data_IF_556611820417
#
_entry.id   IF_556611820417
#
_cell.length_a   1.000
_cell.length_b   1.000
_cell.length_c   1.000
_cell.angle_alpha   90.00
_cell.angle_beta   90.00
_cell.angle_gamma   90.00
#
_symmetry.space_group_name_H-M   'P 1'
#
loop_
_entity.id
_entity.type
_entity.pdbx_description
1 polymer ?
#
# COMPACT_ATOMS: atom_id res chain seq x y z
N UNK A 1 9.82 -24.04 40.54
CA UNK A 1 9.72 -25.54 40.10
C UNK A 1 8.54 -26.12 40.90
N UNK A 2 7.28 -26.76 40.20
CA UNK A 2 6.45 -27.23 40.77
C UNK A 2 7.04 -29.09 41.38
N UNK A 3 6.82 -29.11 42.20
CA UNK A 3 7.85 -29.98 43.37
C UNK A 3 6.83 -31.66 42.25
N UNK A 4 5.97 -31.74 41.70
CA UNK A 4 5.72 -33.08 40.86
C UNK A 4 6.71 -33.01 39.81
N UNK A 5 6.98 -32.07 38.83
CA UNK A 5 8.42 -31.96 38.01
C UNK A 5 9.65 -32.36 38.51
N UNK A 6 10.16 -31.83 39.74
CA UNK A 6 11.75 -31.96 40.26
C UNK A 6 11.39 -33.88 40.62
N UNK A 7 10.51 -34.39 40.75
CA UNK A 7 10.33 -35.52 40.75
C UNK A 7 10.73 -36.50 39.72
N UNK A 8 9.88 -36.07 38.58
CA UNK A 8 10.30 -36.08 37.25
C UNK A 8 11.67 -36.08 36.70
N UNK A 9 12.51 -34.89 37.30
CA UNK A 9 13.68 -34.69 36.76
C UNK A 9 14.71 -35.56 38.02
N UNK A 10 14.05 -36.30 39.03
CA UNK A 10 15.10 -36.82 40.04
C UNK A 10 15.16 -37.72 39.29
N UNK A 11 13.96 -38.76 38.70
CA UNK A 11 13.67 -40.31 38.07
C UNK A 11 14.55 -39.98 36.55
N UNK A 12 15.00 -39.25 36.13
CA UNK A 12 15.50 -38.95 34.91
C UNK A 12 14.29 -39.31 33.83
N UNK A 13 13.10 -39.20 33.89
CA UNK A 13 11.82 -38.92 33.40
C UNK A 13 11.67 -37.83 32.46
N UNK A 14 12.12 -36.78 32.86
CA UNK A 14 12.39 -35.40 32.29
C UNK A 14 13.92 -34.53 32.38
N UNK A 15 14.31 -34.07 31.73
CA UNK A 15 15.16 -33.04 31.81
C UNK A 15 15.12 -31.49 32.53
N UNK A 16 16.22 -31.00 33.23
CA UNK A 16 15.62 -29.72 33.59
C UNK A 16 15.43 -28.97 33.03
N UNK A 17 15.84 -28.94 31.79
CA UNK A 17 15.65 -28.20 30.61
C UNK A 17 14.22 -28.35 30.18
N UNK A 18 13.77 -29.51 29.67
CA UNK A 18 12.46 -30.14 29.80
C UNK A 18 11.38 -29.56 30.91
N UNK A 19 11.91 -29.52 31.99
CA UNK A 19 10.90 -28.79 33.03
C UNK A 19 10.70 -27.75 32.95
N UNK A 20 11.59 -26.62 32.33
CA UNK A 20 11.17 -25.49 32.46
C UNK A 20 10.30 -25.20 30.93
N UNK A 21 10.55 -25.99 30.21
CA UNK A 21 9.38 -26.20 29.07
C UNK A 21 8.13 -26.26 29.10
N UNK A 22 7.91 -27.31 30.51
CA UNK A 22 6.65 -28.02 30.67
C UNK A 22 5.82 -27.05 31.30
N UNK A 23 6.47 -26.09 32.17
CA UNK A 23 5.99 -25.48 32.68
C UNK A 23 5.17 -24.12 32.04
N UNK A 24 5.65 -24.06 30.66
CA UNK A 24 4.97 -23.29 29.95
C UNK A 24 4.06 -23.83 29.08
N UNK A 25 3.45 -25.16 29.54
CA UNK A 25 2.45 -25.78 28.59
C UNK A 25 1.65 -26.44 29.81
N UNK A 26 1.27 -25.56 30.89
CA UNK A 26 0.09 -26.19 31.64
C UNK A 26 -1.55 -26.52 30.97
N UNK A 27 -1.97 -26.79 32.21
CA UNK A 27 -3.64 -27.00 31.82
C UNK A 27 -4.23 -25.74 30.84
N UNK A 28 -4.55 -25.69 30.10
CA UNK A 28 -5.31 -24.64 29.56
C UNK A 28 -4.42 -23.75 28.57
N UNK A 29 -3.23 -23.88 28.01
CA UNK A 29 -2.42 -23.48 27.77
C UNK A 29 -1.98 -24.11 25.89
N UNK A 30 -2.04 -23.13 25.17
CA UNK A 30 -2.20 -23.38 24.13
C UNK A 30 -0.80 -24.28 23.21
N UNK A 31 -0.67 -24.31 22.99
CA UNK A 31 0.76 -25.29 21.82
C UNK A 31 0.44 -25.42 20.08
N UNK A 32 1.97 -25.54 19.64
CA UNK A 32 1.66 -25.99 18.68
C UNK A 32 2.50 -26.60 18.36
N UNK A 33 2.33 -28.17 17.47
CA UNK A 33 3.30 -29.29 17.43
C UNK A 33 3.23 -29.42 15.81
N UNK A 34 4.51 -29.85 15.73
CA UNK A 34 5.48 -29.78 14.01
C UNK A 34 4.40 -30.66 13.03
N UNK A 35 4.21 -31.84 13.49
CA UNK A 35 3.27 -32.50 12.82
C UNK A 35 1.42 -32.77 12.58
N UNK A 36 1.23 -32.34 13.87
CA UNK A 36 -0.15 -32.22 14.58
C UNK A 36 -0.41 -30.78 14.67
N UNK A 37 -0.18 -30.25 14.17
CA UNK A 37 -0.53 -28.48 14.51
C UNK A 37 -0.76 -28.26 15.82
N UNK A 38 -2.01 -27.20 15.63
CA UNK A 38 -2.81 -26.04 16.76
C UNK A 38 -3.31 -27.22 17.94
N UNK A 39 -2.68 -27.15 19.75
CA UNK A 39 -3.77 -27.69 20.28
C UNK A 39 -3.72 -27.19 21.53
N UNK A 40 -4.72 -27.74 22.24
CA UNK A 40 -4.51 -27.13 23.83
C UNK A 40 -4.30 -28.06 24.81
N UNK A 41 -3.49 -27.74 25.83
CA UNK A 41 -3.06 -28.81 27.33
C UNK A 41 -4.57 -28.80 27.90
N UNK A 42 -4.61 -30.30 27.95
CA UNK A 42 -6.22 -30.73 28.57
C UNK A 42 -5.75 -31.20 30.22
N UNK A 43 -4.94 -31.93 30.19
CA UNK A 43 -4.56 -31.87 31.55
C UNK A 43 -3.12 -32.65 31.81
N UNK A 44 -2.38 -32.27 32.72
CA UNK A 44 -0.88 -33.04 33.22
C UNK A 44 -1.29 -34.56 33.84
N UNK A 45 -1.15 -35.44 33.41
CA UNK A 45 -1.01 -36.59 33.68
C UNK A 45 0.58 -37.57 34.43
N UNK A 46 1.05 -36.53 35.11
CA UNK A 46 2.87 -36.77 35.53
C UNK A 46 3.10 -37.93 36.11
N UNK A 47 1.69 -38.46 37.11
CA UNK A 47 1.35 -40.28 37.39
C UNK A 47 2.21 -41.20 36.72
N UNK A 48 1.56 -41.18 35.59
CA UNK A 48 1.60 -41.95 34.18
C UNK A 48 2.92 -41.31 32.93
N UNK A 49 3.28 -40.23 33.35
CA UNK A 49 4.49 -39.60 32.57
C UNK A 49 3.94 -39.26 31.58
N UNK A 50 2.65 -38.51 31.42
CA UNK A 50 2.19 -37.97 30.28
C UNK A 50 1.55 -36.48 30.26
N UNK A 51 1.29 -35.85 29.19
CA UNK A 51 0.14 -34.76 29.03
C UNK A 51 -0.60 -35.11 28.34
N UNK A 52 -2.32 -34.82 28.41
CA UNK A 52 -3.24 -34.58 27.60
C UNK A 52 -3.36 -33.32 26.40
N UNK A 53 -3.43 -33.33 25.19
CA UNK A 53 -3.97 -32.51 24.42
C UNK A 53 -4.70 -32.75 23.21
N UNK A 54 -5.72 -32.04 23.49
CA UNK A 54 -6.62 -31.91 22.38
C UNK A 54 -6.04 -31.17 21.07
N UNK A 55 -5.69 -31.66 19.92
CA UNK A 55 -5.02 -31.60 18.48
C UNK A 55 -6.41 -31.24 17.72
N UNK A 56 -6.51 -30.58 16.73
CA UNK A 56 -7.39 -30.62 15.95
C UNK A 56 -7.45 -31.92 15.02
N UNK A 57 -8.88 -32.68 15.42
CA UNK A 57 -9.05 -34.11 14.89
C UNK A 57 -8.74 -35.13 15.74
N UNK A 58 -7.77 -34.95 16.77
CA UNK A 58 -7.56 -35.42 18.09
C UNK A 58 -7.31 -35.01 18.97
N UNK A 59 -8.33 -35.20 20.06
CA UNK A 59 -8.98 -35.36 21.36
C UNK A 59 -8.10 -36.12 22.53
N UNK A 60 -7.47 -35.63 23.38
CA UNK A 60 -7.32 -36.27 24.89
C UNK A 60 -6.00 -37.07 24.46
N UNK A 61 -4.95 -36.45 23.52
CA UNK A 61 -3.94 -37.11 22.71
C UNK A 61 -2.82 -37.45 24.18
N UNK A 62 -2.51 -38.80 24.37
CA UNK A 62 -1.67 -38.69 25.15
C UNK A 62 -0.08 -38.72 24.85
N UNK A 63 0.46 -37.61 25.08
CA UNK A 63 2.09 -37.13 24.75
C UNK A 63 3.13 -37.48 26.03
N UNK A 64 4.22 -38.15 25.48
CA UNK A 64 5.45 -38.25 27.13
C UNK A 64 6.03 -37.35 27.56
N UNK A 65 6.36 -36.62 28.44
CA UNK A 65 6.28 -35.07 29.14
C UNK A 65 7.52 -34.98 28.51
N UNK A 66 8.76 -35.72 28.76
CA UNK A 66 10.14 -35.17 27.89
C UNK A 66 9.63 -34.82 26.18
N UNK A 67 8.58 -35.70 25.52
CA UNK A 67 8.80 -35.42 23.84
C UNK A 67 7.97 -34.30 23.44
N UNK A 68 6.99 -34.20 24.83
CA UNK A 68 5.90 -32.90 24.61
C UNK A 68 6.80 -31.65 25.08
N UNK A 69 7.93 -31.58 26.21
CA UNK A 69 8.79 -30.40 26.54
C UNK A 69 9.49 -30.20 25.10
N UNK A 70 9.81 -31.03 24.39
CA UNK A 70 11.48 -31.27 22.79
C UNK A 70 10.21 -30.96 21.81
N UNK A 71 8.91 -31.27 21.52
CA UNK A 71 8.58 -30.97 20.70
C UNK A 71 6.81 -29.88 20.48
N UNK A 72 6.93 -29.38 21.39
CA UNK A 72 5.31 -28.11 21.88
C UNK A 72 6.19 -27.09 21.97
N UNK A 73 6.03 -25.98 21.55
CA UNK A 73 5.79 -24.64 21.23
C UNK A 73 5.02 -23.95 21.88
N UNK A 74 4.90 -23.65 23.30
CA UNK A 74 3.75 -22.72 23.99
C UNK A 74 3.34 -21.63 23.28
N UNK A 75 2.03 -21.16 23.26
CA UNK A 75 1.40 -20.03 22.38
C UNK A 75 1.44 -19.06 23.51
N UNK A 76 1.66 -18.08 23.10
CA UNK A 76 0.65 -16.29 24.09
C UNK A 76 -0.19 -16.35 23.55
N UNK A 77 -1.26 -15.81 24.73
CA UNK A 77 -2.47 -15.24 24.04
C UNK A 77 -2.85 -14.70 23.08
N UNK A 78 -1.61 -13.77 22.93
CA UNK A 78 -2.04 -12.60 21.96
C UNK A 78 -1.50 -13.27 20.31
N UNK A 79 -1.20 -14.41 20.66
CA UNK A 79 -1.09 -15.31 19.16
C UNK A 79 -2.32 -15.24 18.55
N UNK A 80 -2.18 -15.43 17.30
CA UNK A 80 -3.19 -15.31 16.19
C UNK A 80 -4.19 -16.50 16.50
N UNK A 81 -3.33 -17.68 16.04
CA UNK A 81 -4.36 -19.02 16.50
C UNK A 81 -4.79 -19.23 17.28
N UNK A 82 -4.34 -18.83 18.65
CA UNK A 82 -5.12 -18.25 20.37
C UNK A 82 -6.49 -17.97 20.33
N UNK A 83 -6.38 -16.63 19.43
CA UNK A 83 -7.29 -15.77 19.55
C UNK A 83 -8.48 -16.41 18.51
N UNK A 84 -8.34 -17.13 17.24
CA UNK A 84 -9.25 -17.69 16.78
C UNK A 84 -9.46 -18.46 17.09
N UNK A 85 -8.86 -19.23 18.15
CA UNK A 85 -9.05 -20.55 18.53
C UNK A 85 -10.57 -20.62 19.90
N UNK A 86 -10.38 -19.10 20.24
CA UNK A 86 -10.71 -18.65 21.60
C UNK A 86 -12.66 -17.94 21.07
N UNK A 87 -12.37 -17.04 20.41
CA UNK A 87 -12.74 -16.55 19.23
C UNK A 87 -12.95 -16.03 18.14
N UNK A 88 -13.49 -17.07 17.16
CA UNK A 88 -13.36 -16.73 15.77
C UNK A 88 -14.94 -15.88 15.47
N UNK A 89 -15.50 -15.25 16.03
CA UNK A 89 -16.58 -14.46 15.93
C UNK A 89 -15.82 -13.18 15.41
N UNK A 90 -15.17 -12.24 16.64
CA UNK A 90 -14.72 -11.34 16.39
C UNK A 90 -13.33 -11.69 15.20
N UNK A 91 -12.42 -12.36 15.01
CA UNK A 91 -11.86 -13.04 14.01
C UNK A 91 -12.51 -12.21 12.75
N UNK A 92 -13.61 -12.69 12.57
CA UNK A 92 -14.22 -12.82 11.20
C UNK A 92 -14.80 -11.14 11.23
N UNK A 93 -15.55 -10.87 11.99
CA UNK A 93 -15.35 -9.18 12.63
C UNK A 93 -14.75 -8.32 11.79
N UNK A 94 -13.17 -8.90 12.79
CA UNK A 94 -11.90 -8.09 12.58
C UNK A 94 -11.05 -8.27 10.94
N UNK A 95 -11.73 -9.36 10.41
CA UNK A 95 -11.22 -9.57 9.10
C UNK A 95 -11.91 -8.82 8.15
N UNK A 96 -13.39 -8.20 8.29
CA UNK A 96 -14.20 -7.36 7.80
C UNK A 96 -13.94 -6.12 7.92
N UNK A 97 -13.76 -5.90 8.98
CA UNK A 97 -13.55 -4.42 9.61
C UNK A 97 -12.39 -3.68 9.37
N UNK A 98 -11.35 -4.31 9.92
CA UNK A 98 -9.82 -4.12 9.23
C UNK A 98 -8.76 -5.02 8.96
N UNK A 99 -8.62 -5.79 7.38
CA UNK A 99 -8.07 -6.41 7.06
C UNK A 99 -6.91 -6.23 7.35
N UNK A 100 -6.02 -5.16 7.42
CA UNK A 100 -5.02 -5.01 8.33
C UNK A 100 -4.47 -5.48 9.41
N UNK A 101 -5.12 -5.29 10.01
CA UNK A 101 -4.48 -5.64 11.55
C UNK A 101 -4.82 -7.21 11.33
N UNK A 102 -6.19 -7.97 10.92
CA UNK A 102 -5.26 -9.53 10.86
C UNK A 102 -4.09 -9.92 10.13
N UNK A 103 -3.62 -9.14 9.53
CA UNK A 103 -2.77 -9.83 8.44
C UNK A 103 -1.26 -9.46 10.01
N UNK A 104 -1.43 -8.01 10.05
CA UNK A 104 -0.65 -7.93 11.41
C UNK A 104 -0.37 -8.85 12.13
N UNK A 105 -1.48 -9.19 13.18
CA UNK A 105 -1.87 -10.12 13.65
C UNK A 105 -0.43 -11.90 13.73
N UNK A 106 -1.19 -11.74 12.60
CA UNK A 106 -1.01 -13.36 11.85
C UNK A 106 0.68 -13.20 11.65
N UNK A 107 1.04 -12.13 10.81
CA UNK A 107 2.34 -11.91 10.68
C UNK A 107 3.39 -11.61 11.79
N UNK A 108 3.10 -11.15 12.75
CA UNK A 108 3.80 -11.21 14.09
C UNK A 108 3.78 -12.75 14.44
N UNK A 109 2.60 -13.18 14.35
CA UNK A 109 3.09 -14.52 15.08
C UNK A 109 3.92 -15.48 14.49
N UNK A 110 3.83 -15.04 13.45
CA UNK A 110 5.19 -15.94 12.41
C UNK A 110 6.51 -14.99 12.71
N UNK A 111 6.55 -13.94 13.59
CA UNK A 111 7.62 -14.00 14.11
C UNK A 111 8.02 -12.69 13.28
N UNK A 112 7.00 -12.06 13.03
CA UNK A 112 7.38 -10.69 12.10
C UNK A 112 7.42 -11.04 10.21
N UNK A 113 7.74 -12.33 9.55
CA UNK A 113 7.35 -12.61 8.34
C UNK A 113 6.47 -13.45 8.09
N UNK A 114 5.59 -13.73 7.09
CA UNK A 114 4.97 -14.88 6.37
C UNK A 114 4.56 -14.22 4.65
N UNK A 115 4.66 -15.86 3.93
CA UNK A 115 4.49 -16.11 3.20
C UNK A 115 2.58 -15.62 2.59
N UNK A 116 1.95 -15.66 1.85
CA UNK A 116 0.72 -15.79 1.63
C UNK A 116 0.06 -17.03 1.47
N UNK A 117 0.83 -17.71 1.58
CA UNK A 117 0.38 -19.52 1.64
C UNK A 117 0.54 -19.65 3.08
N UNK A 118 1.12 -19.45 3.50
CA UNK A 118 1.17 -19.18 5.45
C UNK A 118 -0.01 -18.62 5.88
N UNK A 119 -0.42 -17.44 5.36
CA UNK A 119 -1.69 -16.60 6.01
C UNK A 119 -2.83 -17.27 5.63
N UNK A 120 -3.17 -17.87 4.42
CA UNK A 120 -3.97 -18.44 3.76
C UNK A 120 -4.63 -19.47 4.52
N UNK A 121 -3.45 -20.11 5.00
CA UNK A 121 -3.29 -21.52 6.05
C UNK A 121 -4.18 -21.43 7.35
N UNK A 122 -4.02 -20.25 7.75
CA UNK A 122 -4.83 -19.84 9.38
C UNK A 122 -6.27 -19.59 8.67
N UNK A 123 -6.97 -18.86 7.61
CA UNK A 123 -7.44 -18.37 7.37
C UNK A 123 -9.10 -18.80 6.70
N UNK A 124 -8.43 -19.64 5.56
CA UNK A 124 -9.03 -20.60 4.81
C UNK A 124 -9.66 -21.61 5.63
N UNK A 125 -11.56 -22.25 5.29
CA UNK A 125 -11.98 -23.13 6.15
C UNK A 125 -12.47 -22.70 6.98
N UNK A 126 -11.53 -21.88 8.40
CA UNK A 126 -12.58 -21.16 9.29
C UNK A 126 -13.79 -19.73 8.77
N UNK A 127 -12.38 -19.30 8.21
CA UNK A 127 -12.82 -17.75 8.23
C UNK A 127 -13.46 -17.20 6.74
N UNK A 128 -12.49 -18.19 5.85
CA UNK A 128 -13.00 -18.01 4.41
C UNK A 128 -13.55 -19.09 3.48
N UNK A 129 -13.83 -18.87 2.89
CA UNK A 129 -14.16 -19.91 1.59
C UNK A 129 -12.70 -19.69 0.88
N UNK A 130 -12.53 -20.48 0.00
CA UNK A 130 -11.05 -20.38 -1.31
C UNK A 130 -12.07 -19.32 -1.91
N UNK A 131 -12.85 -19.14 -2.64
CA UNK A 131 -13.37 -18.01 -3.26
C UNK A 131 -13.68 -16.55 -2.58
N UNK A 132 -13.88 -16.52 -1.36
CA UNK A 132 -13.96 -15.36 -0.57
C UNK A 132 -12.41 -15.04 -0.58
N UNK A 133 -11.56 -15.94 0.34
CA UNK A 133 -10.04 -15.65 0.66
C UNK A 133 -9.29 -14.88 -0.77
N UNK A 134 -9.43 -15.24 -2.15
CA UNK A 134 -9.09 -14.61 -3.11
C UNK A 134 -10.02 -13.40 -3.29
N UNK A 135 -10.64 -13.09 -3.47
CA UNK A 135 -11.34 -11.47 -3.49
C UNK A 135 -11.24 -10.52 -2.10
N UNK A 136 -11.05 -10.99 -1.12
CA UNK A 136 -10.58 -10.71 0.27
C UNK A 136 -8.99 -10.05 0.10
N UNK A 137 -8.09 -10.97 -0.14
CA UNK A 137 -6.37 -11.01 -0.35
C UNK A 137 -6.31 -9.70 -1.23
N UNK A 138 -7.33 -9.47 -2.35
CA UNK A 138 -6.50 -8.95 -3.74
C UNK A 138 -7.49 -7.20 -3.55
N UNK A 139 -8.09 -7.21 -2.66
CA UNK A 139 -8.48 -6.25 -1.22
C UNK A 139 -7.95 -5.58 -0.75
N UNK A 140 -7.19 -6.80 0.61
CA UNK A 140 -6.65 -6.46 1.47
C UNK A 140 -5.24 -5.96 0.83
N UNK A 141 -4.42 -6.91 -0.04
CA UNK A 141 -3.38 -6.73 -0.48
C UNK A 141 -2.69 -5.13 -0.90
N UNK A 142 -3.64 -4.17 -1.06
CA UNK A 142 -3.69 -2.44 -1.75
C UNK A 142 -4.01 -1.88 -0.14
N UNK A 143 -4.63 -2.51 0.40
CA UNK A 143 -4.59 -1.80 1.76
C UNK A 143 -3.18 -2.26 2.96
N UNK A 144 -2.70 -3.56 2.55
CA UNK A 144 -1.61 -3.22 3.25
C UNK A 144 -0.48 -2.62 2.72
N UNK A 145 -0.32 -2.32 1.07
CA UNK A 145 0.57 -1.63 0.46
C UNK A 145 0.48 0.12 0.88
N UNK A 146 -0.95 0.58 0.94
CA UNK A 146 -1.24 1.77 1.52
C UNK A 146 -1.18 2.12 2.46
N UNK A 147 -0.90 0.96 3.61
CA UNK A 147 -0.68 1.24 5.21
C UNK A 147 1.16 1.74 5.17
N UNK A 148 1.73 1.80 4.43
CA UNK A 148 3.31 1.99 4.71
C UNK A 148 3.83 1.09 5.75
N UNK A 149 2.95 -0.04 6.39
CA UNK A 149 4.23 -0.71 7.92
C UNK A 149 4.35 -2.41 6.79
N UNK A 150 4.28 -2.49 6.17
CA UNK A 150 4.24 -3.73 5.18
C UNK A 150 5.11 -3.88 4.38
N UNK A 151 6.34 -4.42 4.30
CA UNK A 151 6.97 -4.68 2.70
C UNK A 151 6.15 -5.83 2.55
N UNK A 152 5.30 -5.49 1.10
CA UNK A 152 4.08 -6.47 0.13
C UNK A 152 5.14 -6.69 -1.34
N UNK A 153 5.50 -8.05 -0.95
CA UNK A 153 6.36 -8.47 -2.53
C UNK A 153 5.60 -8.26 -3.72
N UNK A 154 5.91 -8.41 -4.80
CA UNK A 154 4.99 -8.59 -6.21
C UNK A 154 5.04 -10.36 -6.52
N UNK A 155 5.94 -10.87 -5.99
CA UNK A 155 5.56 -12.91 -5.90
C UNK A 155 5.00 -13.02 -4.68
N UNK A 156 4.06 -14.11 -5.31
CA UNK A 156 3.28 -14.76 -4.04
C UNK A 156 4.02 -15.75 -3.12
N UNK A 157 5.08 -15.75 -3.34
CA UNK A 157 6.38 -16.56 -2.49
C UNK A 157 6.94 -16.16 -1.91
N UNK A 158 7.15 -14.80 -1.87
CA UNK A 158 8.38 -13.80 -1.34
C UNK A 158 7.85 -13.44 -0.10
N UNK A 159 8.21 -13.24 1.31
CA UNK A 159 8.25 -13.15 2.39
C UNK A 159 7.12 -11.59 2.33
N UNK A 160 5.41 -11.44 3.19
CA UNK A 160 5.18 -10.28 3.69
C UNK A 160 6.01 -9.82 4.73
N UNK A 161 6.74 -9.23 5.19
CA UNK A 161 7.24 -8.12 6.60
C UNK A 161 7.02 -7.33 6.90
N UNK A 162 6.37 -7.02 8.32
CA UNK A 162 6.15 -5.89 8.96
C UNK A 162 7.64 -5.41 8.91
N UNK A 163 7.53 -3.68 8.74
CA UNK A 163 8.68 -2.58 8.94
C UNK A 163 8.81 -3.25 10.10
N UNK A 164 9.46 -3.01 10.60
CA UNK A 164 10.35 -2.79 12.22
C UNK A 164 10.59 -1.53 11.94
N UNK A 165 11.17 -0.88 13.36
CA UNK A 165 10.99 0.69 13.95
C UNK A 165 12.45 0.82 13.45
N UNK A 166 13.70 0.15 12.92
CA UNK A 166 14.68 0.40 12.10
C UNK A 166 14.92 0.03 10.70
N UNK A 167 13.69 -0.13 9.38
CA UNK A 167 13.70 -0.22 8.12
C UNK A 167 12.87 0.86 7.55
N UNK A 168 13.60 2.28 8.00
CA UNK A 168 12.23 3.67 7.28
C UNK A 168 11.87 3.25 6.33
N UNK A 169 10.69 3.25 6.11
CA UNK A 169 9.86 3.52 4.43
C UNK A 169 10.19 4.63 3.76
N UNK A 170 10.72 5.92 4.21
CA UNK A 170 11.44 6.76 3.50
C UNK A 170 12.15 6.16 2.94
N UNK A 171 13.45 5.44 3.53
CA UNK A 171 14.34 5.15 2.79
C UNK A 171 14.32 4.10 1.66
N UNK A 172 13.57 3.23 1.91
CA UNK A 172 12.92 2.54 0.68
C UNK A 172 12.24 3.01 -0.70
N UNK A 173 11.54 4.14 -0.17
CA UNK A 173 11.22 5.06 -0.91
C UNK A 173 11.95 5.62 -2.14
N UNK A 174 12.95 6.40 -1.26
CA UNK A 174 14.08 6.99 -1.66
C UNK A 174 15.06 5.88 -2.51
N UNK A 175 15.53 4.93 -1.92
CA UNK A 175 16.03 3.93 -2.91
C UNK A 175 15.24 3.38 -4.47
N UNK A 176 13.98 3.13 -3.96
CA UNK A 176 13.24 2.75 -5.33
C UNK A 176 13.30 4.41 -5.88
N UNK A 177 13.40 5.46 -5.39
CA UNK A 177 13.66 6.92 -6.79
C UNK A 177 14.70 6.43 -7.47
N UNK A 178 15.97 6.37 -6.49
CA UNK A 178 17.41 6.34 -6.88
C UNK A 178 17.54 5.26 -7.76
N UNK A 179 16.65 4.23 -7.94
CA UNK A 179 17.00 2.82 -9.01
C UNK A 179 16.16 2.70 -10.02
N UNK A 180 15.08 3.92 -10.13
CA UNK A 180 14.35 4.30 -11.02
C UNK A 180 15.07 4.69 -12.49
N UNK A 181 15.56 3.91 -13.63
CA UNK A 181 16.11 4.58 -14.73
C UNK A 181 15.27 5.20 -15.72
N UNK A 182 13.87 5.23 -15.97
CA UNK A 182 13.12 5.55 -16.80
C UNK A 182 12.55 6.80 -16.31
N UNK A 183 11.80 8.11 -16.99
CA UNK A 183 11.13 9.14 -16.13
C UNK A 183 9.90 8.18 -16.01
N UNK A 184 9.11 7.70 -16.41
CA UNK A 184 8.12 6.85 -16.04
C UNK A 184 8.00 6.57 -14.89
N UNK A 185 9.17 5.70 -14.07
CA UNK A 185 9.59 4.83 -13.19
C UNK A 185 9.61 6.24 -11.93
N UNK A 186 10.50 7.33 -12.40
CA UNK A 186 10.77 8.00 -11.60
C UNK A 186 9.26 8.61 -11.33
N UNK A 187 8.73 9.19 -11.98
CA UNK A 187 7.10 9.75 -11.61
C UNK A 187 6.64 8.61 -10.81
N UNK A 188 6.58 7.47 -10.97
CA UNK A 188 5.72 6.55 -10.19
C UNK A 188 6.35 6.51 -8.80
N UNK A 189 8.38 6.37 -8.66
CA UNK A 189 8.14 6.35 -7.53
C UNK A 189 8.00 7.76 -6.41
N UNK A 190 8.12 8.89 -7.68
CA UNK A 190 8.01 10.70 -6.33
C UNK A 190 6.53 10.24 -6.04
N UNK A 191 5.35 10.02 -7.06
CA UNK A 191 4.00 9.54 -6.21
C UNK A 191 3.82 9.17 -5.36
N UNK A 192 4.73 7.79 -5.25
CA UNK A 192 4.55 7.13 -3.87
C UNK A 192 5.44 7.99 -2.96
N UNK A 193 6.43 8.56 -2.63
CA UNK A 193 6.68 9.80 -2.10
C UNK A 193 5.93 10.37 -1.35
N UNK A 194 5.52 11.30 -2.64
CA UNK A 194 4.02 12.39 -2.45
C UNK A 194 3.00 11.59 -1.46
N UNK A 195 2.39 10.62 -1.59
CA UNK A 195 1.55 9.88 -0.90
C UNK A 195 1.97 9.10 0.33
N UNK A 196 2.63 9.25 0.97
CA UNK A 196 3.41 8.80 2.31
C UNK A 196 4.75 10.35 2.80
N UNK A 197 4.68 11.35 2.17
CA UNK A 197 5.45 12.30 2.62
C UNK A 197 4.98 12.82 4.37
N UNK A 198 4.26 12.33 4.89
CA UNK A 198 4.18 12.67 6.09
C UNK A 198 5.18 11.45 7.07
N UNK A 199 5.63 10.42 6.29
CA UNK A 199 6.98 9.96 7.16
C UNK A 199 8.58 10.27 6.91
N UNK A 200 8.54 11.22 5.98
CA UNK A 200 9.35 12.70 6.08
C UNK A 200 10.19 12.87 6.57
N UNK A 201 9.75 13.08 8.33
CA UNK A 201 10.28 14.41 9.25
C UNK A 201 11.45 13.40 8.89
N UNK A 202 12.24 14.79 9.00
CA UNK A 202 13.92 15.01 8.84
C UNK A 202 14.22 14.71 8.04
N UNK A 203 14.30 13.48 6.84
CA UNK A 203 14.34 13.95 5.43
C UNK A 203 14.44 14.69 4.30
N UNK A 204 14.43 15.64 4.91
CA UNK A 204 14.26 17.11 3.54
C UNK A 204 15.14 17.06 3.14
N UNK A 205 16.46 16.87 3.59
CA UNK A 205 18.19 16.98 2.31
C UNK A 205 18.10 16.10 1.64
N UNK A 206 17.22 14.59 1.79
CA UNK A 206 17.49 13.51 0.80
C UNK A 206 15.90 13.74 -0.30
N UNK A 207 14.97 14.73 0.42
CA UNK A 207 13.84 14.57 -0.70
C UNK A 207 14.28 15.73 -1.34
N UNK A 208 15.05 16.67 -0.84
CA UNK A 208 15.73 18.33 -1.44
C UNK A 208 16.50 17.85 -3.03
N UNK A 209 17.31 16.29 -2.64
CA UNK A 209 18.02 16.04 -3.66
C UNK A 209 17.01 15.17 -4.68
N UNK A 210 15.81 14.55 -4.23
CA UNK A 210 15.12 14.01 -5.09
C UNK A 210 14.34 15.07 -5.99
N UNK A 211 14.09 16.19 -5.20
CA UNK A 211 13.69 18.00 -6.05
C UNK A 211 14.84 18.17 -7.46
N UNK A 212 15.60 18.47 -6.99
CA UNK A 212 17.07 18.39 -8.15
C UNK A 212 16.81 17.48 -9.24
N UNK A 213 16.69 16.31 -8.53
CA UNK A 213 16.87 15.04 -9.80
C UNK A 213 15.50 15.38 -11.00
N UNK A 214 14.63 15.73 -10.34
CA UNK A 214 13.59 15.48 -10.99
C UNK A 214 13.88 16.65 -12.07
N UNK A 215 13.85 18.13 -11.57
CA UNK A 215 13.84 19.07 -12.58
C UNK A 215 14.92 19.23 -13.35
N UNK A 216 16.46 18.70 -13.09
CA UNK A 216 17.09 17.88 -14.06
C UNK A 216 16.41 16.84 -15.38
N UNK A 217 15.47 15.93 -14.71
CA UNK A 217 14.92 15.05 -15.88
C UNK A 217 14.19 15.40 -16.19
N UNK A 218 13.14 16.49 -15.93
CA UNK A 218 12.21 17.52 -16.36
C UNK A 218 12.80 18.57 -17.64
N UNK A 219 13.81 19.05 -17.56
CA UNK A 219 14.40 20.01 -18.30
C UNK A 219 15.30 19.13 -19.65
N UNK A 220 15.62 18.13 -19.30
CA UNK A 220 16.32 17.30 -20.14
C UNK A 220 15.06 16.38 -21.13
N UNK A 221 13.96 16.37 -20.75
CA UNK A 221 13.03 15.54 -21.68
C UNK A 221 11.95 16.45 -22.41
N UNK A 222 12.22 18.01 -21.86
CA UNK A 222 11.01 19.10 -22.37
C UNK A 222 10.69 19.07 -23.98
N UNK A 223 11.64 19.30 -24.47
CA UNK A 223 11.79 19.18 -25.96
C UNK A 223 11.46 17.93 -26.65
N UNK A 224 11.79 16.91 -26.05
CA UNK A 224 11.60 15.41 -27.13
C UNK A 224 10.14 15.01 -26.45
N UNK A 225 10.21 14.63 -25.33
CA UNK A 225 8.76 14.28 -23.96
C UNK A 225 8.25 15.48 -23.49
N UNK A 226 7.46 16.56 -24.45
CA UNK A 226 6.94 17.13 -23.03
C UNK A 226 5.92 16.63 -22.24
N UNK A 227 5.29 15.94 -22.36
CA UNK A 227 4.80 15.38 -21.36
C UNK A 227 5.11 14.79 -20.37
N UNK A 228 6.30 14.13 -20.25
CA UNK A 228 6.99 13.51 -19.44
C UNK A 228 7.04 15.06 -18.05
N UNK A 229 7.73 15.65 -19.06
CA UNK A 229 7.98 17.39 -18.26
C UNK A 229 6.78 17.82 -17.49
N UNK A 230 5.75 18.19 -18.05
CA UNK A 230 4.59 17.86 -17.24
C UNK A 230 4.37 17.42 -16.62
N UNK A 231 4.63 16.07 -16.32
CA UNK A 231 4.06 15.12 -15.37
C UNK A 231 5.01 15.45 -14.19
N UNK A 232 6.59 15.59 -14.04
CA UNK A 232 7.37 15.52 -13.46
C UNK A 232 7.47 16.99 -12.94
N UNK A 233 6.80 18.14 -13.36
CA UNK A 233 7.04 19.45 -12.88
C UNK A 233 5.81 19.40 -11.98
N UNK A 234 4.56 18.98 -12.12
CA UNK A 234 3.29 18.68 -11.73
C UNK A 234 3.50 18.17 -10.70
N UNK A 235 4.27 16.71 -10.39
CA UNK A 235 4.56 16.02 -9.16
C UNK A 235 5.50 16.77 -8.35
N UNK A 236 6.46 17.65 -8.67
CA UNK A 236 7.81 18.18 -7.93
C UNK A 236 7.06 19.50 -7.27
N UNK A 237 5.92 19.86 -7.72
CA UNK A 237 5.04 21.26 -7.21
C UNK A 237 4.26 20.73 -6.16
N UNK A 238 3.38 19.15 -6.16
CA UNK A 238 2.98 18.81 -4.91
C UNK A 238 3.43 18.13 -4.77
N UNK A 239 4.68 17.82 -4.37
CA UNK A 239 5.32 17.68 -3.30
C UNK A 239 5.93 18.49 -2.33
N UNK A 240 6.36 19.90 -2.47
CA UNK A 240 6.77 21.50 -2.51
C UNK A 240 5.46 22.46 -1.60
N UNK A 241 4.36 21.40 -2.06
CA UNK A 241 2.73 21.87 -1.58
C UNK A 241 3.21 21.45 -0.15
N UNK A 242 3.52 19.58 -0.15
CA UNK A 242 3.09 18.98 1.12
C UNK A 242 4.23 19.20 1.89
N UNK A 243 5.68 19.44 1.44
CA UNK A 243 7.00 19.80 2.35
C UNK A 243 7.22 20.90 2.19
N UNK A 244 6.44 22.14 2.88
CA UNK A 244 6.87 23.56 2.97
C UNK A 244 8.64 23.53 3.30
N UNK A 245 9.19 22.66 3.66
CA UNK A 245 10.67 22.99 3.64
C UNK A 245 11.64 23.04 2.42
N UNK A 246 11.08 21.97 1.53
CA UNK A 246 12.02 21.96 0.21
C UNK A 246 11.81 23.40 -0.94
N UNK A 247 12.66 23.66 -1.53
CA UNK A 247 12.28 24.52 -2.16
C UNK A 247 12.88 24.35 -3.93
N UNK A 248 12.48 24.99 -4.99
CA UNK A 248 12.62 24.65 -6.53
C UNK A 248 14.21 25.11 -6.58
N UNK A 249 15.28 24.34 -6.98
CA UNK A 249 16.34 25.08 -7.37
C UNK A 249 16.36 25.54 -8.68
N UNK A 250 15.17 25.03 -10.14
CA UNK A 250 15.35 25.93 -11.25
C UNK A 250 14.45 26.63 -11.27
N UNK A 251 14.22 28.17 -10.92
CA UNK A 251 13.14 29.13 -10.86
C UNK A 251 12.73 29.31 -12.17
N UNK A 252 13.26 28.93 -13.33
CA UNK A 252 12.59 29.34 -14.73
C UNK A 252 11.99 27.74 -15.38
N UNK A 253 11.68 26.54 -14.22
CA UNK A 253 11.36 25.33 -14.72
C UNK A 253 9.99 25.48 -14.06
N UNK A 254 9.00 26.23 -14.47
CA UNK A 254 7.01 26.12 -13.97
C UNK A 254 6.69 25.75 -14.57
N UNK A 255 4.96 25.26 -14.29
CA UNK A 255 4.21 24.94 -14.80
C UNK A 255 3.83 25.72 -15.97
N UNK A 256 3.80 27.08 -15.39
CA UNK A 256 3.68 28.62 -16.40
C UNK A 256 4.42 28.32 -17.58
N UNK A 257 5.90 28.15 -17.21
CA UNK A 257 6.60 28.57 -18.20
C UNK A 257 6.44 27.38 -19.22
N UNK A 258 6.22 26.24 -18.87
CA UNK A 258 5.96 24.94 -19.67
C UNK A 258 4.52 25.53 -20.27
N UNK A 259 3.42 25.88 -20.16
CA UNK A 259 2.50 26.23 -20.35
C UNK A 259 2.40 27.16 -21.55
N UNK A 260 3.33 27.72 -22.02
CA UNK A 260 4.00 29.28 -22.18
C UNK A 260 4.83 28.79 -23.53
N UNK A 261 5.80 28.02 -23.34
CA UNK A 261 6.73 27.62 -24.10
C UNK A 261 6.11 26.56 -25.65
N UNK A 262 5.18 25.85 -24.39
CA UNK A 262 4.69 24.67 -25.11
C UNK A 262 2.89 24.96 -25.93
N UNK A 263 2.57 25.77 -25.87
CA UNK A 263 1.65 26.63 -26.20
C UNK A 263 1.20 25.92 -27.66
N UNK A 264 1.67 25.92 -28.62
CA UNK A 264 1.26 25.51 -29.62
C UNK A 264 1.03 24.01 -29.61
N UNK A 265 2.21 22.73 -28.90
CA UNK A 265 1.90 21.56 -28.77
C UNK A 265 0.99 20.91 -27.43
N UNK A 266 0.48 22.12 -26.99
CA UNK A 266 -0.65 21.36 -25.92
C UNK A 266 -1.76 20.84 -26.60
N UNK A 267 -2.29 20.59 -28.00
CA UNK A 267 -3.11 19.72 -28.24
C UNK A 267 -2.61 18.70 -28.65
N UNK A 268 -1.57 18.24 -28.55
CA UNK A 268 -0.66 16.87 -28.49
C UNK A 268 -0.37 16.00 -27.51
N UNK A 269 -0.28 17.16 -26.40
CA UNK A 269 0.63 16.82 -24.49
C UNK A 269 -0.72 16.18 -24.44
N UNK A 270 -1.30 16.88 -23.95
CA UNK A 270 -2.25 17.18 -23.01
C UNK A 270 -3.22 15.54 -23.11
N UNK A 271 -3.65 15.20 -24.11
CA UNK A 271 -4.00 13.68 -24.45
C UNK A 271 -3.07 12.42 -23.55
N UNK A 272 -1.91 12.63 -23.44
CA UNK A 272 -1.29 12.19 -23.00
C UNK A 272 -0.85 11.97 -21.38
N UNK A 273 -1.89 12.72 -20.56
CA UNK A 273 -1.40 13.03 -19.34
C UNK A 273 -2.56 12.03 -18.35
N UNK A 274 -2.44 11.67 -17.42
CA UNK A 274 -3.25 11.38 -16.53
C UNK A 274 -4.52 12.83 -16.07
N UNK A 275 -5.69 12.08 -16.30
CA UNK A 275 -6.99 12.90 -15.63
C UNK A 275 -6.37 14.10 -14.97
N UNK A 276 -5.95 13.93 -13.68
CA UNK A 276 -5.87 14.80 -12.81
C UNK A 276 -4.47 15.87 -12.59
N UNK A 277 -3.82 15.45 -13.84
CA UNK A 277 -2.70 16.45 -13.94
C UNK A 277 -2.98 17.17 -15.49
N UNK A 278 -3.90 16.81 -16.08
CA UNK A 278 -4.58 17.29 -17.80
C UNK A 278 -5.06 18.71 -17.51
N UNK A 279 -6.18 18.09 -16.04
CA UNK A 279 -6.94 19.10 -15.41
C UNK A 279 -6.41 19.96 -14.93
N UNK A 280 -4.96 19.89 -13.64
CA UNK A 280 -4.35 21.36 -13.53
C UNK A 280 -3.63 22.05 -14.41
N UNK A 281 -3.61 21.32 -15.53
CA UNK A 281 -2.66 22.49 -17.10
C UNK A 281 -3.84 22.85 -17.39
N UNK A 282 -5.10 23.07 -17.89
CA UNK A 282 -6.03 23.54 -17.93
C UNK A 282 -6.39 24.66 -16.77
N UNK A 283 -7.26 24.00 -15.86
CA UNK A 283 -6.89 25.29 -14.73
C UNK A 283 -6.12 26.53 -14.64
N UNK A 284 -5.01 26.07 -15.45
CA UNK A 284 -3.65 27.52 -15.21
C UNK A 284 -3.56 28.06 -16.11
N UNK A 285 -4.85 27.70 -17.30
CA UNK A 285 -4.33 28.72 -18.87
C UNK A 285 -4.95 30.37 -18.59
N UNK A 286 -6.14 30.21 -17.86
CA UNK A 286 -6.20 31.65 -17.39
C UNK A 286 -5.63 32.83 -16.63
N UNK A 287 -4.62 31.95 -15.33
CA UNK A 287 -3.80 32.77 -15.22
C UNK A 287 -2.46 33.04 -16.13
N UNK A 288 -1.64 32.03 -16.90
CA UNK A 288 -0.88 31.85 -17.64
C UNK A 288 -1.09 32.66 -19.17
N UNK A 289 -2.63 32.26 -19.73
CA UNK A 289 -2.65 32.77 -21.04
C UNK A 289 -2.80 34.33 -21.52
N UNK A 290 -3.66 34.63 -20.16
CA UNK A 290 -4.12 36.18 -19.73
C UNK A 290 -5.58 36.37 -20.76
N UNK A 291 -5.88 37.24 -21.45
CA UNK A 291 -6.75 37.50 -22.68
C UNK A 291 -7.04 36.29 -23.13
N UNK A 292 -5.58 35.63 -23.61
CA UNK A 292 -5.48 34.92 -25.56
C UNK A 292 -5.65 33.85 -24.86
N UNK A 293 -6.57 33.13 -23.19
CA UNK A 293 -6.86 31.79 -22.96
C UNK A 293 -8.02 31.37 -23.49
N UNK A 294 -8.72 32.38 -23.72
CA UNK A 294 -10.02 31.24 -23.94
C UNK A 294 -10.36 31.34 -25.21
N UNK A 295 -9.46 32.27 -26.54
CA UNK A 295 -9.69 31.50 -27.74
C UNK A 295 -8.53 30.28 -28.23
N UNK A 296 -7.46 30.42 -27.01
CA UNK A 296 -6.75 28.55 -27.08
C UNK A 296 -7.80 27.83 -26.54
N UNK A 297 -8.31 28.09 -25.21
CA UNK A 297 -8.76 26.75 -24.93
C UNK A 297 -10.34 26.17 -25.90
N UNK A 298 -10.81 27.20 -26.24
CA UNK A 298 -11.90 26.55 -27.51
C UNK A 298 -10.80 26.09 -29.00
N UNK A 299 -9.97 26.17 -29.22
CA UNK A 299 -9.21 25.43 -30.15
C UNK A 299 -8.91 24.24 -29.34
N UNK A 300 -8.70 24.47 -28.24
CA UNK A 300 -8.17 23.09 -27.65
C UNK A 300 -9.69 21.57 -27.69
N UNK A 301 -10.95 22.56 -27.41
CA UNK A 301 -11.83 21.99 -27.18
C UNK A 301 -12.22 21.45 -28.45
N UNK A 302 -11.89 21.75 -29.86
CA UNK A 302 -12.06 21.19 -30.66
C UNK A 302 -11.39 20.28 -31.64
N UNK A 303 -10.34 20.01 -31.06
CA UNK A 303 -9.30 19.02 -31.30
C UNK A 303 -9.04 17.80 -30.50
N UNK A 304 -10.12 17.89 -29.21
CA UNK A 304 -9.81 16.86 -28.20
C UNK A 304 -11.12 15.77 -27.58
N UNK A 305 -10.73 14.83 -26.97
CA UNK A 305 -11.79 13.63 -26.32
C UNK A 305 -12.54 14.13 -25.52
N UNK A 306 -13.91 13.48 -25.06
CA UNK A 306 -14.94 14.28 -24.44
C UNK A 306 -14.70 14.48 -23.31
N UNK A 307 -13.69 13.89 -22.76
CA UNK A 307 -13.30 13.99 -21.00
C UNK A 307 -12.54 15.49 -20.59
N UNK A 308 -11.48 15.91 -22.23
CA UNK A 308 -10.63 17.45 -22.19
C UNK A 308 -11.84 18.62 -22.48
N UNK A 309 -13.34 18.36 -23.29
CA UNK A 309 -14.27 19.11 -23.31
C UNK A 309 -15.07 19.63 -21.88
N UNK A 310 -15.56 18.43 -21.49
CA UNK A 310 -15.95 18.53 -20.15
C UNK A 310 -15.09 19.54 -19.01
N UNK A 311 -13.79 19.08 -18.94
CA UNK A 311 -12.83 19.74 -18.34
C UNK A 311 -12.77 21.13 -19.05
N UNK A 312 -12.39 21.55 -19.93
CA UNK A 312 -12.66 23.13 -20.39
C UNK A 312 -13.31 24.20 -19.98
N UNK A 313 -14.57 23.56 -20.49
CA UNK A 313 -15.78 23.78 -20.20
C UNK A 313 -16.03 23.80 -18.64
N UNK A 314 -15.76 23.66 -17.44
CA UNK A 314 -15.65 23.56 -15.89
C UNK A 314 -14.82 24.79 -16.31
N UNK A 315 -13.21 25.00 -16.59
CA UNK A 315 -12.94 25.98 -16.85
C UNK A 315 -13.41 27.32 -16.90
N UNK A 316 -14.15 27.45 -17.89
CA UNK A 316 -14.85 28.45 -18.08
C UNK A 316 -16.09 28.71 -17.52
N UNK A 317 -17.10 27.80 -16.81
CA UNK A 317 -17.23 27.88 -15.59
C UNK A 317 -16.97 28.57 -14.45
N UNK A 318 -16.01 27.97 -13.90
CA UNK A 318 -15.44 28.76 -12.68
C UNK A 318 -14.64 29.82 -12.85
N UNK A 319 -14.35 30.59 -14.14
CA UNK A 319 -14.18 31.92 -14.99
C UNK A 319 -15.56 32.85 -14.97
N UNK A 320 -16.71 32.36 -14.91
CA UNK A 320 -17.61 33.36 -15.39
C UNK A 320 -18.10 33.18 -16.66
N UNK A 321 -17.23 32.44 -17.25
CA UNK A 321 -17.47 33.03 -18.72
C UNK A 321 -18.49 31.47 -19.83
N UNK A 322 -19.35 30.99 -18.88
CA UNK A 322 -20.18 30.09 -19.62
C UNK A 322 -20.67 30.35 -20.77
N UNK A 323 -20.75 31.62 -21.06
CA UNK A 323 -21.53 32.22 -22.51
C UNK A 323 -20.88 32.09 -23.81
N UNK A 324 -19.73 32.33 -23.44
CA UNK A 324 -18.14 31.83 -24.74
C UNK A 324 -18.73 30.70 -24.89
N UNK A 325 -18.61 29.76 -24.26
CA UNK A 325 -18.62 28.12 -24.44
C UNK A 325 -19.78 27.96 -25.34
N UNK A 326 -21.30 27.96 -24.79
CA UNK A 326 -22.06 28.43 -25.40
C UNK A 326 -22.39 28.66 -26.65
N UNK A 327 -21.17 30.13 -27.21
CA UNK A 327 -21.56 30.71 -28.47
C UNK A 327 -20.49 30.22 -29.32
N UNK A 328 -19.73 29.43 -28.63
CA UNK A 328 -18.63 28.64 -29.74
C UNK A 328 -19.51 27.27 -30.08
N UNK A 329 -20.23 26.95 -29.42
CA UNK A 329 -20.69 25.32 -29.85
C UNK A 329 -21.90 26.03 -30.37
N UNK A 330 -22.50 27.11 -30.34
CA UNK A 330 -23.78 27.52 -31.59
C UNK A 330 -23.05 27.58 -32.90
N UNK A 331 -21.73 28.42 -32.65
CA UNK A 331 -21.22 28.62 -33.59
C UNK A 331 -20.80 27.52 -34.51
N UNK A 332 -19.90 26.52 -33.74
CA UNK A 332 -19.84 25.09 -34.41
C UNK A 332 -20.33 24.32 -34.88
N UNK A 333 -21.75 24.06 -34.50
CA UNK A 333 -22.81 23.53 -34.62
C UNK A 333 -23.59 24.04 -36.34
N UNK A 334 -24.02 25.43 -36.70
CA UNK A 334 -23.97 26.07 -37.44
C UNK A 334 -22.77 26.02 -38.26
N UNK A 335 -21.75 26.13 -38.30
CA UNK A 335 -20.82 26.04 -39.73
C UNK A 335 -20.36 24.21 -39.58
N UNK A 336 -21.20 23.64 -39.10
CA UNK A 336 -20.82 22.19 -39.16
C UNK A 336 -19.15 21.53 -38.77
N UNK A 337 -18.46 22.40 -37.95
CA UNK A 337 -17.56 22.55 -37.60
C UNK A 337 -17.57 21.33 -36.00
N UNK A 338 -18.26 21.24 -35.76
CA UNK A 338 -18.84 20.56 -34.28
C UNK A 338 -18.21 19.01 -34.20
N UNK A 339 -17.01 18.65 -33.58
CA UNK A 339 -16.68 17.28 -33.51
C UNK A 339 -17.91 16.23 -33.12
N UNK A 340 -17.82 15.16 -33.20
CA UNK A 340 -18.67 14.29 -32.70
C UNK A 340 -18.43 14.04 -31.15
N UNK A 341 -17.76 14.36 -30.33
CA UNK A 341 -16.78 14.39 -28.45
C UNK A 341 -17.91 15.69 -28.13
N UNK A 342 -17.99 16.93 -29.27
CA UNK A 342 -18.62 18.01 -28.51
C UNK A 342 -20.06 18.19 -28.96
N UNK A 343 -20.60 17.13 -29.02
CA UNK A 343 -21.74 16.79 -30.08
C UNK A 343 -22.52 15.91 -28.76
N UNK A 344 -21.89 15.09 -28.55
CA UNK A 344 -22.08 14.08 -27.55
C UNK A 344 -22.27 14.86 -25.97
N UNK A 345 -21.29 15.17 -25.79
CA UNK A 345 -20.91 16.24 -24.51
C UNK A 345 -22.26 17.23 -24.54
#
# INVERSE_FOLDING_TARGET
MEPELEKLVESRKLSAKGAEQLEKLKPGTFCLHKSWGFGRVTEWNLLLNQILIDFAGKKSHPMQVQYAAENLTSLSPEHFLVRKANDLVSIKKLATEDPVAVVRSIVESFSGQATVAQISEWLVGDVFTEAEWKRWWESTKKLLKASGAFSVPAKKTDLIQLRGEGVSHTDELIASFNKARQPKEQIAALEQIIKFHQQFKGSEKQLQLIVTSIENVAARNQKMHPELAFELIIARDDLLERVPLLRTTHIGLTLSKLILDEEKRLMSILPKLPAAKEKKVLQALPTVLGPRWTERALQLMQGSHGRMIAQIARVFGDAGQHAEVKTMLERSIREHSATSEMLVW
#
